data_IF_573197893264
#
_entry.id   IF_573197893264
#
_cell.length_a   1.000
_cell.length_b   1.000
_cell.length_c   1.000
_cell.angle_alpha   90.00
_cell.angle_beta   90.00
_cell.angle_gamma   90.00
#
_symmetry.space_group_name_H-M   'P 1'
#
loop_
_entity.id
_entity.type
_entity.pdbx_description
1 polymer ?
#
# COMPACT_ATOMS: atom_id res chain seq x y z
N UNK A 1 16.02 -40.24 -73.07
CA UNK A 1 16.42 -39.06 -72.52
C UNK A 1 15.22 -38.02 -73.29
N UNK A 2 14.34 -37.71 -72.24
CA UNK A 2 13.71 -36.19 -72.24
C UNK A 2 14.22 -35.72 -70.62
N UNK A 3 14.72 -35.09 -70.91
CA UNK A 3 15.16 -33.50 -69.29
C UNK A 3 14.43 -32.84 -69.41
N UNK A 4 13.27 -32.09 -68.41
CA UNK A 4 13.15 -31.55 -68.02
C UNK A 4 11.30 -31.14 -67.36
N UNK A 5 11.20 -30.82 -66.35
CA UNK A 5 11.93 -29.58 -65.78
C UNK A 5 12.20 -29.46 -64.02
N UNK A 6 13.17 -30.18 -63.59
CA UNK A 6 13.84 -29.86 -62.08
C UNK A 6 13.44 -28.64 -61.75
N UNK A 7 13.51 -27.47 -62.45
CA UNK A 7 13.65 -26.02 -62.81
C UNK A 7 12.07 -25.38 -62.30
N UNK A 8 11.23 -25.81 -62.71
CA UNK A 8 9.77 -25.55 -62.42
C UNK A 8 9.35 -25.81 -60.89
N UNK A 9 9.64 -26.91 -60.78
CA UNK A 9 9.04 -27.06 -59.40
C UNK A 9 9.89 -26.68 -58.25
N UNK A 10 11.37 -26.07 -58.44
CA UNK A 10 12.18 -25.19 -57.26
C UNK A 10 11.98 -23.70 -57.93
N UNK A 11 11.06 -22.98 -58.78
CA UNK A 11 10.77 -21.90 -58.56
C UNK A 11 9.47 -21.92 -57.91
N UNK A 12 8.54 -22.87 -57.98
CA UNK A 12 7.29 -22.68 -57.31
C UNK A 12 7.68 -22.86 -55.51
N UNK A 13 8.22 -23.73 -55.32
CA UNK A 13 8.86 -23.57 -53.95
C UNK A 13 9.22 -21.94 -53.60
N UNK A 14 10.40 -21.64 -54.43
CA UNK A 14 10.73 -20.66 -53.91
C UNK A 14 9.80 -19.40 -53.74
N UNK A 15 8.86 -19.88 -54.31
CA UNK A 15 7.56 -18.39 -54.80
C UNK A 15 7.29 -19.04 -53.97
N UNK A 16 6.44 -20.32 -53.26
CA UNK A 16 5.81 -20.28 -51.69
C UNK A 16 6.55 -19.67 -50.67
N UNK A 17 7.67 -20.10 -50.49
CA UNK A 17 8.69 -19.58 -49.44
C UNK A 17 8.19 -17.98 -49.20
N UNK A 18 8.21 -17.51 -50.37
CA UNK A 18 8.33 -15.61 -50.22
C UNK A 18 7.02 -15.37 -49.70
N UNK A 19 6.05 -16.12 -50.27
CA UNK A 19 4.68 -15.50 -49.77
C UNK A 19 4.32 -15.97 -48.11
N UNK A 20 5.03 -16.95 -47.76
CA UNK A 20 4.57 -17.63 -46.90
C UNK A 20 5.65 -16.44 -45.85
N UNK A 21 6.65 -16.30 -45.76
CA UNK A 21 7.71 -15.58 -45.10
C UNK A 21 6.68 -14.11 -45.38
N UNK A 22 6.18 -13.40 -46.26
CA UNK A 22 5.43 -12.15 -46.31
C UNK A 22 4.48 -12.04 -45.14
N UNK A 23 3.47 -13.42 -45.20
CA UNK A 23 2.25 -13.70 -44.61
C UNK A 23 2.75 -13.72 -43.30
N UNK A 24 3.97 -14.05 -42.62
CA UNK A 24 4.58 -14.18 -41.16
C UNK A 24 5.01 -13.04 -40.94
N UNK A 25 5.61 -12.40 -41.64
CA UNK A 25 6.03 -10.83 -41.66
C UNK A 25 5.10 -9.60 -41.15
N UNK A 26 3.58 -10.29 -42.14
CA UNK A 26 2.40 -9.84 -41.79
C UNK A 26 1.88 -10.12 -40.47
N UNK A 27 1.82 -11.23 -40.00
CA UNK A 27 1.33 -11.73 -38.86
C UNK A 27 2.05 -11.14 -37.87
N UNK A 28 3.28 -11.11 -37.87
CA UNK A 28 4.20 -10.54 -36.66
C UNK A 28 4.26 -9.20 -36.76
N UNK A 29 4.25 -8.43 -38.09
CA UNK A 29 3.78 -6.98 -37.82
C UNK A 29 2.56 -6.33 -37.58
N UNK A 30 1.50 -7.26 -37.58
CA UNK A 30 -0.17 -6.95 -36.82
C UNK A 30 0.05 -7.38 -35.57
N UNK A 31 0.96 -8.47 -35.23
CA UNK A 31 0.99 -8.73 -34.03
C UNK A 31 1.26 -8.44 -32.52
N UNK A 32 2.62 -7.16 -33.53
CA UNK A 32 2.90 -6.54 -32.22
C UNK A 32 2.42 -4.50 -32.21
N UNK A 33 0.94 -4.66 -32.82
CA UNK A 33 0.74 -3.49 -32.18
C UNK A 33 -0.01 -3.72 -31.05
N UNK A 34 1.26 -3.52 -30.28
CA UNK A 34 1.45 -3.89 -28.61
C UNK A 34 0.20 -2.86 -27.90
N UNK A 35 -0.07 -3.17 -27.01
CA UNK A 35 -0.88 -2.84 -25.90
C UNK A 35 -0.35 -1.91 -24.89
N UNK A 36 0.14 -1.00 -25.17
CA UNK A 36 1.25 0.19 -24.22
C UNK A 36 0.80 -0.37 -22.83
N UNK A 37 1.60 -0.61 -22.09
CA UNK A 37 1.25 -0.25 -20.37
C UNK A 37 2.05 0.63 -19.93
N UNK A 38 1.30 1.37 -18.95
CA UNK A 38 1.68 2.26 -18.26
C UNK A 38 2.06 1.65 -16.44
N UNK A 39 3.19 2.47 -16.01
CA UNK A 39 3.76 2.84 -14.59
C UNK A 39 2.73 2.72 -13.66
N UNK A 40 2.05 2.25 -12.99
CA UNK A 40 0.86 2.12 -11.56
C UNK A 40 1.48 1.90 -10.73
N UNK A 41 1.81 2.91 -9.25
CA UNK A 41 2.28 2.62 -8.23
C UNK A 41 1.11 2.43 -7.08
N UNK A 42 1.43 1.82 -5.75
CA UNK A 42 0.56 1.99 -4.65
C UNK A 42 1.72 2.12 -4.07
N UNK A 43 1.69 2.96 -2.74
CA UNK A 43 2.14 3.08 -1.56
C UNK A 43 1.45 2.53 -0.06
N UNK A 44 2.06 2.18 0.73
CA UNK A 44 1.19 1.31 1.89
C UNK A 44 0.30 2.46 2.31
N UNK A 45 -1.12 1.97 2.76
CA UNK A 45 -1.82 2.61 3.44
C UNK A 45 -2.51 1.48 4.40
N UNK A 46 -2.58 2.15 5.82
CA UNK A 46 -3.54 1.93 6.78
C UNK A 46 -4.64 2.84 7.22
N UNK A 47 -5.61 2.22 7.86
CA UNK A 47 -6.54 2.94 8.33
C UNK A 47 -6.71 2.57 9.80
N UNK A 48 -6.84 4.11 10.58
CA UNK A 48 -7.15 4.13 11.82
C UNK A 48 -8.58 3.97 11.81
N UNK A 49 -9.62 3.12 12.93
CA UNK A 49 -10.96 2.62 13.06
C UNK A 49 -11.60 4.18 13.22
N UNK A 50 -12.78 4.62 12.25
CA UNK A 50 -13.66 5.55 12.93
C UNK A 50 -13.23 7.03 11.93
N UNK A 51 -11.72 6.79 11.38
CA UNK A 51 -11.18 7.91 10.59
C UNK A 51 -11.08 7.91 9.47
N UNK A 52 -10.61 9.31 8.54
CA UNK A 52 -10.37 9.13 6.84
C UNK A 52 -8.95 8.81 6.92
N UNK A 53 -9.07 7.78 5.75
CA UNK A 53 -8.14 7.25 5.25
C UNK A 53 -7.65 7.27 3.64
N UNK A 54 -6.50 7.22 3.25
CA UNK A 54 -6.14 7.47 2.00
C UNK A 54 -5.60 6.32 1.43
N UNK A 55 -5.91 5.24 0.39
CA UNK A 55 -5.00 4.42 -0.41
C UNK A 55 -4.50 4.98 -1.38
N UNK A 56 -3.04 4.99 -1.45
CA UNK A 56 -2.33 5.64 -2.04
C UNK A 56 -1.91 5.05 -3.32
N UNK A 57 -2.41 5.69 -4.80
CA UNK A 57 -1.97 5.13 -5.92
C UNK A 57 -1.60 6.63 -6.95
N UNK A 58 -0.57 5.80 -7.62
CA UNK A 58 -0.18 7.03 -8.68
C UNK A 58 -0.10 6.52 -9.84
N UNK A 59 -0.27 7.29 -11.05
CA UNK A 59 0.30 6.64 -12.71
C UNK A 59 1.30 7.70 -13.40
N UNK A 60 1.75 7.60 -14.52
CA UNK A 60 2.49 8.41 -15.47
C UNK A 60 1.14 9.12 -15.92
N UNK A 61 1.83 10.57 -15.89
CA UNK A 61 0.50 11.66 -16.20
C UNK A 61 0.33 11.62 -17.85
N UNK A 62 -1.53 11.84 -18.00
CA UNK A 62 -1.75 12.18 -19.08
C UNK A 62 -2.33 13.42 -19.18
N UNK A 63 -2.14 14.51 -20.04
CA UNK A 63 -3.29 15.57 -20.50
C UNK A 63 -4.65 15.28 -20.80
N UNK A 64 -4.64 14.45 -21.43
CA UNK A 64 -6.17 14.17 -21.94
C UNK A 64 -7.24 13.30 -20.74
N UNK A 65 -7.70 13.83 -19.82
CA UNK A 65 -8.26 13.90 -18.69
C UNK A 65 -9.74 12.97 -19.10
N UNK A 66 -10.20 13.49 -20.04
CA UNK A 66 -11.20 12.82 -20.41
C UNK A 66 -11.58 11.22 -20.65
N UNK A 67 -9.99 10.67 -22.00
CA UNK A 67 -9.53 9.58 -21.70
C UNK A 67 -9.17 8.67 -20.44
N UNK A 68 -9.05 9.08 -19.46
CA UNK A 68 -8.42 8.63 -17.85
C UNK A 68 -9.65 7.79 -17.82
N UNK A 69 -9.67 6.52 -17.42
CA UNK A 69 -10.66 5.95 -16.51
C UNK A 69 -9.31 5.25 -15.11
N UNK A 70 -10.06 5.71 -13.79
CA UNK A 70 -9.71 4.89 -12.79
C UNK A 70 -10.77 4.37 -12.28
N UNK A 71 -10.66 3.02 -11.85
CA UNK A 71 -10.93 1.78 -11.30
C UNK A 71 -10.37 1.27 -9.59
N UNK A 72 -10.91 1.29 -8.88
CA UNK A 72 -10.78 0.67 -7.37
C UNK A 72 -11.40 -0.03 -7.00
N UNK A 73 -10.99 -1.25 -7.10
CA UNK A 73 -11.81 -2.58 -6.75
C UNK A 73 -11.31 -2.95 -5.48
N UNK A 74 -12.41 -3.79 -4.84
CA UNK A 74 -11.73 -5.33 -3.70
C UNK A 74 -12.08 -6.42 -3.90
N UNK A 75 -10.68 -7.20 -4.13
CA UNK A 75 -10.96 -8.60 -3.90
C UNK A 75 -12.25 -9.06 -3.02
N UNK A 76 -13.09 -10.25 -3.98
CA UNK A 76 -13.94 -10.91 -3.34
C UNK A 76 -15.54 -10.12 -2.89
N UNK A 77 -14.88 -8.68 -3.43
CA UNK A 77 -16.25 -7.85 -3.38
C UNK A 77 -17.01 -7.99 -5.29
N UNK A 78 -18.29 -7.91 -4.63
CA UNK A 78 -19.14 -7.76 -6.37
C UNK A 78 -19.58 -6.59 -6.84
N UNK A 79 -18.33 -5.71 -7.29
CA UNK A 79 -18.43 -4.27 -7.72
C UNK A 79 -17.67 -3.47 -7.53
N UNK A 80 -17.78 -2.47 -7.93
CA UNK A 80 -16.43 -1.78 -7.78
C UNK A 80 -16.38 -0.89 -6.23
N UNK A 81 -15.40 -0.46 -5.68
CA UNK A 81 -14.72 0.55 -4.88
C UNK A 81 -15.10 1.85 -5.25
N UNK A 82 -14.85 2.19 -6.34
CA UNK A 82 -14.92 3.40 -6.85
C UNK A 82 -14.65 3.43 -8.60
N UNK A 83 -15.00 4.32 -9.37
CA UNK A 83 -14.75 4.23 -10.79
C UNK A 83 -15.07 5.97 -11.20
N UNK A 84 -13.70 6.15 -11.40
CA UNK A 84 -14.16 7.66 -12.40
C UNK A 84 -13.30 7.87 -13.76
N UNK A 85 -14.28 8.14 -14.68
CA UNK A 85 -14.31 8.09 -16.04
C UNK A 85 -15.17 9.46 -16.71
N UNK A 86 -14.76 10.15 -18.10
CA UNK A 86 -14.83 11.02 -18.56
C UNK A 86 -15.04 12.23 -17.65
N UNK A 87 -13.63 12.34 -16.98
CA UNK A 87 -13.27 13.70 -16.33
C UNK A 87 -14.53 13.67 -14.96
N UNK A 88 -14.95 12.50 -14.63
CA UNK A 88 -16.04 12.56 -13.13
C UNK A 88 -16.35 11.78 -12.48
N UNK A 89 -16.72 11.35 -11.73
CA UNK A 89 -16.98 10.06 -10.41
C UNK A 89 -18.13 9.31 -11.66
N UNK A 90 -17.71 8.06 -11.46
CA UNK A 90 -19.52 7.24 -12.30
C UNK A 90 -19.76 5.93 -11.18
N UNK A 91 -20.45 6.06 -10.45
CA UNK A 91 -20.71 5.30 -8.96
C UNK A 91 -22.31 4.21 -9.24
N UNK A 92 -22.18 4.64 -10.45
CA UNK A 92 -23.44 3.68 -10.89
C UNK A 92 -23.39 1.90 -10.54
N UNK A 93 -22.18 2.00 -10.44
CA UNK A 93 -21.58 0.23 -10.20
C UNK A 93 -21.04 0.17 -8.67
N UNK A 94 -20.69 1.07 -8.13
CA UNK A 94 -20.47 1.43 -6.56
C UNK A 94 -21.29 0.43 -5.69
N UNK A 95 -20.22 -0.60 -5.03
CA UNK A 95 -20.96 -1.97 -4.11
C UNK A 95 -21.05 -0.85 -2.72
N UNK A 96 -22.21 -1.43 -1.97
CA UNK A 96 -23.15 -0.43 -1.12
C UNK A 96 -21.94 -0.30 0.38
N UNK A 97 -21.28 -1.20 0.86
CA UNK A 97 -20.32 -0.76 1.40
C UNK A 97 -19.30 0.06 1.22
N UNK A 98 -19.11 1.27 0.14
CA UNK A 98 -18.15 2.20 -0.24
C UNK A 98 -19.21 3.21 -0.75
N UNK A 99 -20.80 3.12 -0.79
CA UNK A 99 -21.55 4.49 -1.19
C UNK A 99 -21.57 5.33 0.01
N UNK A 100 -20.82 6.98 -0.58
CA UNK A 100 -20.74 8.06 0.20
C UNK A 100 -19.95 7.97 0.96
N UNK A 101 -18.95 6.70 0.81
CA UNK A 101 -17.47 6.90 1.73
C UNK A 101 -16.36 7.04 0.91
N UNK A 102 -16.43 7.54 -0.70
CA UNK A 102 -14.93 7.02 -1.35
C UNK A 102 -15.07 8.92 -2.04
N UNK A 103 -13.86 9.04 -2.09
CA UNK A 103 -13.76 10.16 -3.08
C UNK A 103 -12.61 10.35 -3.73
N UNK A 104 -12.03 10.61 -5.11
CA UNK A 104 -10.91 10.67 -5.83
C UNK A 104 -10.22 12.12 -5.69
N UNK A 105 -9.03 12.58 -5.55
CA UNK A 105 -9.16 13.76 -6.07
C UNK A 105 -9.03 14.39 -7.38
N UNK A 106 -9.95 14.91 -7.81
CA UNK A 106 -10.19 15.01 -8.84
C UNK A 106 -9.24 16.05 -9.93
N UNK A 107 -8.81 16.68 -8.88
CA UNK A 107 -8.47 18.18 -9.23
C UNK A 107 -6.71 17.47 -10.30
N UNK A 108 -6.62 16.38 -9.03
CA UNK A 108 -5.03 16.03 -9.30
C UNK A 108 -4.78 14.88 -10.31
N UNK A 109 -5.97 14.30 -10.55
CA UNK A 109 -6.08 13.33 -11.39
C UNK A 109 -5.53 13.39 -13.41
N UNK A 110 -5.23 14.68 -13.50
CA UNK A 110 -4.64 15.11 -14.60
C UNK A 110 -2.97 15.09 -14.47
N UNK A 111 -2.04 15.11 -13.08
CA UNK A 111 -1.18 14.80 -12.94
C UNK A 111 -0.59 13.47 -12.29
N UNK A 112 -1.45 12.93 -12.20
CA UNK A 112 -1.12 11.32 -12.38
C UNK A 112 -1.76 10.72 -11.00
N UNK A 113 -2.39 11.11 -9.85
CA UNK A 113 -2.86 10.74 -8.59
C UNK A 113 -4.66 10.60 -8.78
N UNK A 114 -4.27 8.87 -8.45
CA UNK A 114 -5.70 7.99 -8.26
C UNK A 114 -5.46 7.69 -7.06
N UNK A 115 -4.96 7.90 -5.65
CA UNK A 115 -5.63 8.53 -4.63
C UNK A 115 -6.88 8.15 -4.53
N UNK A 116 -7.32 7.33 -3.53
CA UNK A 116 -9.20 7.27 -3.08
C UNK A 116 -8.58 7.42 -1.53
N UNK A 117 -9.77 8.80 -0.79
CA UNK A 117 -10.04 8.86 0.44
C UNK A 117 -10.97 7.77 0.47
N UNK A 118 -11.10 7.32 1.32
CA UNK A 118 -12.11 6.53 1.91
C UNK A 118 -12.36 7.00 3.76
N UNK A 119 -13.51 7.25 3.95
CA UNK A 119 -14.35 8.08 4.99
C UNK A 119 -14.50 6.68 6.15
N UNK A 120 -14.18 7.04 7.27
CA UNK A 120 -14.46 6.29 8.59
C UNK A 120 -14.35 4.97 8.61
N UNK A 121 -13.45 4.71 8.47
CA UNK A 121 -13.04 3.54 8.62
C UNK A 121 -13.00 2.09 9.22
N UNK A 122 -13.74 0.98 8.72
CA UNK A 122 -14.31 -0.36 9.62
C UNK A 122 -13.04 -1.07 9.56
N UNK A 123 -13.43 -2.03 10.22
CA UNK A 123 -12.51 -3.65 9.93
C UNK A 123 -12.72 -3.95 8.68
N UNK A 124 -14.08 -4.17 8.38
CA UNK A 124 -14.40 -4.78 6.75
C UNK A 124 -13.44 -4.09 5.78
N UNK A 125 -13.55 -3.13 5.50
CA UNK A 125 -12.72 -2.34 5.15
C UNK A 125 -11.07 -3.36 4.38
N UNK A 126 -10.67 -3.73 5.28
CA UNK A 126 -8.85 -4.50 5.43
C UNK A 126 -9.28 -5.59 3.99
N UNK A 127 -8.58 -5.40 3.33
CA UNK A 127 -7.84 -6.33 2.18
C UNK A 127 -7.54 -5.80 1.25
N UNK A 128 -7.34 -6.64 0.11
CA UNK A 128 -6.56 -6.34 -1.32
C UNK A 128 -7.54 -5.71 -1.60
N UNK A 129 -6.90 -4.61 -2.02
CA UNK A 129 -7.21 -3.28 -3.40
C UNK A 129 -6.31 -3.33 -4.46
N UNK A 130 -7.17 -3.52 -5.79
CA UNK A 130 -6.64 -3.25 -6.72
C UNK A 130 -7.20 -1.42 -7.72
N UNK A 131 -5.91 -0.91 -7.72
CA UNK A 131 -5.71 0.17 -8.72
C UNK A 131 -5.76 0.18 -10.57
N UNK A 132 -6.68 0.15 -10.77
CA UNK A 132 -6.57 -0.16 -12.19
C UNK A 132 -6.70 1.18 -13.10
N UNK A 133 -6.02 1.63 -14.05
CA UNK A 133 -5.60 2.66 -14.54
C UNK A 133 -5.81 2.75 -16.50
N UNK A 134 -6.28 3.38 -17.12
CA UNK A 134 -6.14 3.42 -18.27
C UNK A 134 -6.48 5.12 -18.89
N UNK A 135 -5.30 5.01 -19.69
CA UNK A 135 -5.17 6.35 -20.23
C UNK A 135 -4.88 6.63 -21.90
N UNK A 136 -4.85 7.38 -22.41
CA UNK A 136 -4.25 7.57 -23.73
C UNK A 136 -2.96 7.06 -24.30
N UNK A 137 -2.58 6.43 -23.17
CA UNK A 137 -1.06 5.92 -23.54
C UNK A 137 -0.66 4.79 -23.33
N UNK A 138 -2.00 4.22 -22.84
CA UNK A 138 -1.56 2.66 -22.00
C UNK A 138 -2.56 2.16 -20.76
N UNK A 139 -2.70 0.74 -20.87
CA UNK A 139 -3.51 0.78 -19.43
C UNK A 139 -2.27 -0.21 -18.62
N UNK A 140 -2.43 0.32 -16.94
CA UNK A 140 -2.08 -0.33 -15.81
C UNK A 140 -2.39 -0.59 -14.59
N UNK A 141 -1.76 -1.43 -13.32
CA UNK A 141 -2.64 -1.63 -12.56
C UNK A 141 -1.69 -2.31 -11.25
N UNK A 142 -2.10 -1.46 -10.41
CA UNK A 142 -0.88 -2.02 -9.06
C UNK A 142 -1.89 -2.72 -7.80
N UNK A 143 -1.37 -3.21 -7.10
CA UNK A 143 -2.40 -4.08 -5.91
C UNK A 143 -2.15 -3.42 -4.18
N UNK A 144 -2.56 -3.20 -4.15
CA UNK A 144 -2.74 -2.48 -2.62
C UNK A 144 -3.33 -3.30 -1.28
N UNK A 145 -2.37 -3.97 -0.80
CA UNK A 145 -2.94 -4.74 0.91
C UNK A 145 -3.15 -3.66 1.87
N UNK A 146 -4.59 -3.47 2.22
CA UNK A 146 -4.92 -2.57 2.90
C UNK A 146 -5.34 -2.98 4.52
N UNK A 147 -4.50 -2.34 5.40
CA UNK A 147 -4.85 -3.08 6.78
C UNK A 147 -5.66 -2.05 7.70
N UNK A 148 -6.50 -2.51 8.46
CA UNK A 148 -7.29 -1.99 9.50
C UNK A 148 -7.06 -2.04 11.21
N UNK A 149 -7.24 -1.12 11.76
CA UNK A 149 -6.93 -1.21 12.94
C UNK A 149 -7.26 0.19 13.69
N UNK A 150 -6.89 -0.02 15.40
CA UNK A 150 -7.34 0.84 16.30
C UNK A 150 -5.76 1.35 16.70
N UNK A 151 -5.24 2.82 16.67
CA UNK A 151 -4.31 3.25 17.20
C UNK A 151 -4.46 4.60 17.78
N UNK A 152 -3.79 4.86 18.71
CA UNK A 152 -3.97 6.08 19.63
C UNK A 152 -2.21 6.44 20.30
N UNK A 153 -1.92 7.66 19.67
CA UNK A 153 -0.86 8.39 20.82
C UNK A 153 -1.24 7.88 22.21
N UNK A 154 -0.46 7.60 23.16
CA UNK A 154 -0.02 7.46 24.43
C UNK A 154 0.10 8.54 25.07
N UNK A 155 -0.22 8.38 26.25
CA UNK A 155 -0.41 10.11 27.39
C UNK A 155 0.77 9.38 28.38
N UNK A 156 0.97 10.21 28.65
CA UNK A 156 2.80 10.16 29.72
C UNK A 156 2.39 10.54 30.53
N UNK A 157 2.14 9.81 32.15
CA UNK A 157 2.12 10.72 33.27
C UNK A 157 3.39 10.81 34.02
N UNK A 158 3.05 11.15 35.35
CA UNK A 158 3.81 10.86 36.67
C UNK A 158 2.83 10.00 37.52
N UNK A 159 3.23 8.62 38.03
CA UNK A 159 2.28 7.99 38.50
C UNK A 159 2.40 7.88 40.01
N UNK A 160 1.56 8.84 40.70
CA UNK A 160 1.46 9.43 41.87
C UNK A 160 1.00 8.60 43.04
N UNK A 161 0.37 7.43 42.63
CA UNK A 161 0.10 6.75 43.21
C UNK A 161 0.50 5.35 43.84
N UNK A 162 1.87 5.28 42.87
CA UNK A 162 2.91 3.95 43.55
C UNK A 162 4.01 4.54 42.72
N UNK A 163 4.46 4.74 44.57
CA UNK A 163 5.81 5.73 44.62
C UNK A 163 5.82 6.82 43.97
N UNK A 164 6.84 8.24 44.62
CA UNK A 164 7.19 8.95 43.84
C UNK A 164 8.31 9.03 43.08
N UNK A 165 7.91 7.61 42.47
CA UNK A 165 9.22 7.33 40.96
C UNK A 165 8.56 6.28 40.13
N UNK A 166 7.50 6.67 39.95
CA UNK A 166 6.89 5.79 38.55
C UNK A 166 6.32 6.76 37.82
N UNK A 167 6.30 5.61 36.22
CA UNK A 167 5.93 6.51 34.76
C UNK A 167 4.49 5.62 34.75
N UNK A 168 3.25 6.30 34.13
CA UNK A 168 2.41 6.03 33.72
C UNK A 168 2.30 6.12 32.23
N UNK A 169 1.87 4.93 31.39
CA UNK A 169 1.64 5.11 29.58
C UNK A 169 0.11 4.69 29.50
N UNK A 170 -0.47 5.39 29.04
CA UNK A 170 -1.92 5.35 28.62
C UNK A 170 -2.28 5.74 27.16
N UNK A 171 -2.27 4.29 26.67
CA UNK A 171 -2.95 4.67 25.17
C UNK A 171 -4.62 4.49 25.14
N UNK A 172 -6.05 4.94 24.30
CA UNK A 172 -7.34 4.93 24.95
C UNK A 172 -7.60 3.82 23.96
N UNK A 173 -7.21 2.70 23.09
CA UNK A 173 -7.47 2.25 21.66
C UNK A 173 -6.44 1.83 21.23
N UNK A 174 -6.19 0.08 20.80
CA UNK A 174 -5.29 -0.34 20.20
C UNK A 174 -5.97 -1.90 19.80
N UNK A 175 -5.72 -1.76 18.26
CA UNK A 175 -6.08 -3.19 17.68
C UNK A 175 -5.55 -3.29 16.01
N UNK A 176 -4.68 -4.65 15.95
CA UNK A 176 -5.05 -6.14 16.66
C UNK A 176 -3.86 -5.07 18.28
N UNK A 177 -3.73 -6.26 19.39
CA UNK A 177 -3.09 -6.59 20.70
C UNK A 177 -1.55 -5.52 19.97
N UNK A 178 -0.82 -4.92 20.82
CA UNK A 178 -0.12 -4.21 20.75
C UNK A 178 1.13 -5.02 21.38
N UNK A 179 2.24 -5.21 21.03
CA UNK A 179 3.67 -5.19 22.17
C UNK A 179 3.72 -3.79 22.75
N UNK A 180 4.20 -3.56 24.25
CA UNK A 180 4.29 -2.27 24.96
C UNK A 180 6.14 -2.94 25.51
N UNK A 181 7.20 -2.03 25.06
CA UNK A 181 8.01 -2.00 25.86
C UNK A 181 8.79 -0.42 26.14
N UNK A 182 9.48 -0.14 27.29
CA UNK A 182 10.13 1.11 28.20
C UNK A 182 11.38 0.82 27.05
N UNK A 183 11.86 2.03 27.10
CA UNK A 183 13.20 2.55 26.50
C UNK A 183 13.88 3.88 27.52
N UNK A 184 14.85 4.11 27.41
CA UNK A 184 15.88 5.38 28.03
C UNK A 184 16.99 5.68 27.28
N UNK A 185 16.32 6.98 27.66
CA UNK A 185 17.42 7.72 26.07
C UNK A 185 19.63 7.39 26.21
N UNK A 186 19.22 6.96 27.89
CA UNK A 186 20.77 6.50 28.08
C UNK A 186 20.76 5.31 28.10
N UNK A 187 20.05 4.45 28.28
CA UNK A 187 20.21 3.17 28.38
C UNK A 187 19.43 2.14 26.90
N UNK A 188 19.97 2.39 26.24
CA UNK A 188 19.18 2.18 24.78
C UNK A 188 18.89 0.13 24.34
N UNK A 189 19.18 -0.23 25.79
CA UNK A 189 19.83 -1.96 25.54
C UNK A 189 19.45 -2.32 26.88
N UNK A 190 19.36 -1.49 27.51
CA UNK A 190 18.32 -1.79 29.38
C UNK A 190 16.84 -2.60 29.17
N UNK A 191 17.10 -3.77 29.76
CA UNK A 191 15.98 -4.52 29.57
C UNK A 191 14.83 -4.13 30.91
N UNK A 192 13.89 -3.27 30.66
CA UNK A 192 12.62 -2.92 31.74
C UNK A 192 11.56 -3.89 31.81
N UNK A 193 11.81 -4.75 31.54
CA UNK A 193 10.69 -6.22 31.87
C UNK A 193 10.24 -6.13 32.93
N UNK A 194 11.55 -6.57 33.82
CA UNK A 194 11.11 -6.87 35.00
C UNK A 194 10.75 -5.18 36.58
N UNK A 195 11.02 -4.07 35.60
CA UNK A 195 10.67 -3.30 36.15
C UNK A 195 9.44 -2.36 35.60
N UNK A 196 8.87 -3.14 34.89
CA UNK A 196 6.91 -2.11 34.35
C UNK A 196 6.31 -3.16 34.44
N UNK A 197 4.91 -2.78 34.29
CA UNK A 197 4.00 -3.85 34.50
C UNK A 197 2.92 -3.02 33.76
N UNK A 198 1.93 -4.24 32.50
CA UNK A 198 1.37 -3.62 31.73
C UNK A 198 0.07 -4.30 31.43
N UNK A 199 -0.89 -3.82 31.54
CA UNK A 199 -2.27 -4.37 31.21
C UNK A 199 -2.93 -3.72 30.27
N UNK A 200 -3.78 -4.21 29.75
CA UNK A 200 -4.99 -4.73 28.60
C UNK A 200 -6.24 -4.69 29.67
N UNK A 201 -7.02 -3.02 28.96
CA UNK A 201 -8.36 -3.07 29.64
C UNK A 201 -9.38 -3.02 28.04
N UNK A 202 -10.05 -4.02 27.99
CA UNK A 202 -11.61 -3.77 26.56
C UNK A 202 -12.08 -2.66 27.02
N UNK A 203 -12.32 -1.98 25.84
CA UNK A 203 -13.58 -1.31 26.24
C UNK A 203 -14.86 -1.41 25.92
N UNK A 204 -15.68 -0.57 26.53
CA UNK A 204 -17.46 -1.57 26.43
C UNK A 204 -17.90 -1.86 25.91
N UNK A 205 -17.52 -2.08 24.19
CA UNK A 205 -17.95 -2.54 22.81
C UNK A 205 -17.34 -3.42 22.56
N UNK A 206 -15.88 -4.53 23.62
CA UNK A 206 -15.33 -5.09 23.33
C UNK A 206 -14.21 -5.45 22.25
N UNK A 207 -13.57 -4.24 21.25
CA UNK A 207 -13.41 -4.42 20.04
C UNK A 207 -12.03 -3.94 20.26
N UNK A 208 -11.91 -2.25 20.86
CA UNK A 208 -10.41 -2.37 21.19
C UNK A 208 -9.96 -2.21 22.75
N UNK A 209 -8.37 -2.20 22.63
CA UNK A 209 -7.99 -2.26 23.82
C UNK A 209 -7.77 -1.42 24.36
N UNK A 210 -7.72 -0.67 25.65
CA UNK A 210 -6.91 0.78 26.45
C UNK A 210 -5.59 -0.10 26.83
N UNK A 211 -4.54 0.62 26.04
CA UNK A 211 -3.42 -0.08 26.83
C UNK A 211 -2.86 0.74 28.30
N UNK A 212 -2.39 0.18 29.07
CA UNK A 212 -2.23 0.81 30.51
C UNK A 212 -0.89 0.28 30.67
N UNK A 213 0.30 1.11 30.81
CA UNK A 213 1.63 0.65 31.82
C UNK A 213 2.22 1.39 32.64
N UNK A 214 2.87 0.69 33.09
CA UNK A 214 3.38 1.35 34.66
C UNK A 214 4.95 1.16 34.77
N UNK A 215 6.27 1.93 34.60
CA UNK A 215 7.35 1.63 34.64
C UNK A 215 8.11 2.03 36.38
N UNK A 216 8.34 1.55 36.91
CA UNK A 216 8.82 1.53 38.40
C UNK A 216 10.16 2.22 38.13
N UNK A 217 10.64 2.88 39.42
CA UNK A 217 12.05 3.23 39.98
C UNK A 217 12.53 3.88 38.86
N UNK A 218 11.89 5.01 38.33
CA UNK A 218 12.56 5.51 37.61
C UNK A 218 13.06 6.95 37.75
N UNK A 219 14.14 7.41 37.58
CA UNK A 219 15.06 8.59 38.04
C UNK A 219 15.10 9.52 36.75
N UNK A 220 15.46 10.56 37.91
CA UNK A 220 15.31 12.10 37.72
C UNK A 220 16.15 12.15 36.39
N UNK A 221 16.03 13.02 35.65
CA UNK A 221 16.89 13.96 34.67
C UNK A 221 17.23 13.16 33.55
N UNK A 222 16.09 11.99 33.39
CA UNK A 222 16.57 10.79 32.50
C UNK A 222 15.26 11.18 31.70
N UNK A 223 15.54 10.89 30.24
CA UNK A 223 14.09 10.80 29.39
C UNK A 223 13.76 9.23 29.37
N UNK A 224 12.48 8.91 29.36
CA UNK A 224 12.11 7.69 29.54
C UNK A 224 10.84 7.14 27.87
N UNK A 225 10.89 6.55 27.59
CA UNK A 225 9.63 6.09 26.04
C UNK A 225 9.47 4.89 26.65
N UNK A 226 8.05 5.44 26.08
CA UNK A 226 6.96 3.95 26.15
C UNK A 226 6.89 4.16 24.68
N UNK A 227 6.87 2.82 23.93
CA UNK A 227 6.69 2.40 22.61
C UNK A 227 6.00 1.51 22.35
N UNK A 228 4.47 1.58 22.01
CA UNK A 228 3.53 0.67 21.60
C UNK A 228 3.65 0.34 20.22
N UNK A 229 3.47 -0.85 19.76
CA UNK A 229 3.73 -1.09 18.78
C UNK A 229 2.94 -2.26 18.44
N UNK A 230 2.47 -2.47 16.93
CA UNK A 230 1.42 -3.90 16.19
C UNK A 230 2.22 -3.69 14.97
N UNK A 231 1.22 -4.60 14.05
CA UNK A 231 2.10 -4.73 12.46
C UNK A 231 1.57 -3.61 11.63
N UNK A 232 0.88 -3.06 12.36
CA UNK A 232 -0.03 -1.74 11.67
C UNK A 232 0.60 -0.79 11.95
N UNK A 233 0.73 -0.45 13.44
CA UNK A 233 1.04 1.35 13.66
C UNK A 233 2.12 1.30 14.75
N UNK A 234 3.13 2.64 15.20
CA UNK A 234 3.87 1.93 16.66
C UNK A 234 3.36 3.98 16.58
N UNK A 235 3.46 3.91 18.03
CA UNK A 235 3.02 4.82 18.57
C UNK A 235 4.48 4.93 19.98
N UNK A 236 5.21 6.03 20.51
CA UNK A 236 6.04 6.56 21.40
C UNK A 236 5.26 7.45 22.37
N UNK A 237 5.32 7.74 23.36
CA UNK A 237 4.81 8.28 24.21
C UNK A 237 6.45 9.06 25.24
N UNK A 238 6.94 10.06 25.00
CA UNK A 238 8.30 10.56 25.81
C UNK A 238 8.16 11.27 26.88
N UNK A 239 8.49 11.22 28.17
CA UNK A 239 8.60 11.57 29.12
C UNK A 239 10.01 11.69 30.05
N UNK A 240 10.60 13.02 30.63
CA UNK A 240 11.48 14.05 31.06
C UNK A 240 11.18 14.45 32.33
N UNK A 241 11.27 14.14 32.95
CA UNK A 241 11.50 14.53 34.56
C UNK A 241 12.37 14.86 35.57
N UNK A 242 12.42 16.32 35.77
CA UNK A 242 13.64 17.26 36.31
C UNK A 242 13.10 17.43 38.02
N UNK A 243 13.97 18.02 38.46
CA UNK A 243 13.67 18.56 39.56
C UNK A 243 12.78 19.91 39.62
N UNK A 244 12.61 20.78 38.60
CA UNK A 244 11.83 21.87 38.06
C UNK A 244 10.70 21.41 37.40
N UNK A 245 11.15 20.62 35.97
CA UNK A 245 10.00 20.98 34.87
C UNK A 245 9.53 19.50 34.43
N UNK A 246 8.01 19.05 34.13
CA UNK A 246 8.04 17.43 33.49
C UNK A 246 7.65 17.86 32.38
N UNK A 247 8.62 17.83 31.19
CA UNK A 247 8.22 17.66 29.34
C UNK A 247 8.01 16.04 29.11
N UNK A 248 6.59 16.56 28.09
CA UNK A 248 6.05 15.12 27.56
C UNK A 248 5.80 15.61 26.34
N UNK A 249 6.06 14.61 25.03
CA UNK A 249 5.88 14.42 23.57
C UNK A 249 5.21 12.80 23.45
N UNK A 250 4.69 13.52 22.07
CA UNK A 250 4.10 11.82 22.16
C UNK A 250 3.91 11.67 20.20
N UNK A 251 3.96 10.88 19.46
CA UNK A 251 4.35 10.43 18.18
C UNK A 251 3.71 9.30 17.73
N UNK A 252 2.86 9.50 16.23
CA UNK A 252 2.24 8.19 16.03
C UNK A 252 3.18 7.71 14.41
N UNK A 253 3.70 6.52 13.93
CA UNK A 253 3.62 6.47 12.76
C UNK A 253 3.19 5.44 12.32
N UNK A 254 2.87 5.23 11.06
CA UNK A 254 2.01 3.85 10.37
C UNK A 254 3.62 2.79 9.95
N UNK A 255 3.07 2.04 10.17
CA UNK A 255 4.59 0.42 9.71
C UNK A 255 4.66 0.07 8.02
N UNK A 256 5.18 0.38 7.76
CA UNK A 256 4.90 0.00 5.86
C UNK A 256 5.17 -1.61 5.56
N UNK A 257 4.43 -1.94 5.07
CA UNK A 257 4.67 -3.49 4.01
C UNK A 257 4.61 -2.67 2.86
N UNK A 258 6.02 -3.35 2.37
CA UNK A 258 6.66 -3.14 0.94
C UNK A 258 5.48 -2.35 0.23
N UNK A 259 5.94 -1.36 -0.84
CA UNK A 259 5.70 -1.30 -2.08
C UNK A 259 5.86 -2.03 -2.85
N UNK A 260 4.55 -2.45 -3.47
CA UNK A 260 4.75 -3.53 -4.57
C UNK A 260 4.63 -2.78 -6.21
N UNK A 261 5.38 -3.20 -6.80
CA UNK A 261 5.83 -2.20 -8.03
C UNK A 261 4.44 -3.16 -8.94
N UNK A 262 3.65 -2.37 -9.41
CA UNK A 262 2.55 -3.34 -10.57
C UNK A 262 3.35 -3.97 -11.60
N UNK A 263 2.97 -5.42 -11.66
CA UNK A 263 3.66 -6.03 -13.01
C UNK A 263 3.34 -4.96 -14.38
N UNK A 264 4.28 -4.52 -14.86
CA UNK A 264 4.12 -4.29 -16.66
C UNK A 264 4.00 -5.65 -17.14
N UNK A 265 3.14 -5.87 -18.02
CA UNK A 265 2.85 -7.63 -18.86
C UNK A 265 4.27 -7.80 -19.44
N UNK A 266 4.76 -8.55 -18.88
CA UNK A 266 6.20 -8.95 -19.80
C UNK A 266 5.91 -8.95 -21.55
N UNK A 267 6.67 -8.04 -21.99
CA UNK A 267 6.90 -8.14 -23.70
C UNK A 267 7.89 -9.49 -24.12
N UNK A 268 7.11 -9.98 -24.97
CA UNK A 268 8.00 -11.42 -25.46
C UNK A 268 9.94 -10.93 -25.49
N UNK A 269 10.20 -12.23 -24.55
CA UNK A 269 12.11 -11.85 -25.01
C UNK A 269 12.51 -12.01 -26.13
N UNK A 270 12.98 -10.72 -26.41
CA UNK A 270 13.92 -10.60 -27.14
C UNK A 270 14.81 -12.13 -27.07
N UNK A 271 14.70 -12.69 -28.04
CA UNK A 271 15.70 -13.79 -28.53
C UNK A 271 16.56 -13.52 -29.01
N UNK A 272 18.02 -13.23 -28.20
CA UNK A 272 19.14 -13.27 -28.36
C UNK A 272 19.80 -14.13 -29.36
N UNK A 273 20.21 -13.87 -30.82
CA UNK A 273 20.51 -14.99 -31.48
C UNK A 273 22.17 -15.15 -31.44
N UNK A 274 22.22 -16.49 -30.67
CA UNK A 274 23.63 -16.78 -30.50
C UNK A 274 24.59 -16.63 -32.12
N UNK A 275 25.38 -16.01 -32.26
CA UNK A 275 25.94 -16.27 -33.66
C UNK A 275 26.97 -17.61 -33.72
N UNK A 276 26.67 -18.67 -34.74
CA UNK A 276 26.66 -19.94 -35.24
C UNK A 276 28.51 -19.48 -35.84
N UNK A 277 29.42 -19.39 -35.28
CA UNK A 277 30.35 -19.42 -36.00
C UNK A 277 30.98 -20.62 -36.34
N UNK A 278 30.99 -20.51 -37.88
CA UNK A 278 30.99 -22.12 -38.91
C UNK A 278 33.18 -22.67 -38.49
N UNK A 279 33.16 -23.89 -38.21
CA UNK A 279 33.97 -24.88 -39.15
C UNK A 279 33.73 -25.67 -39.04
#
# INVERSE_FOLDING_TARGET
MRSLPVSVSFYSIINAIIILAGAIALIIGFGISGRHSIAVTTFTSAGNLGEDSILSCTFEPDIKLNGIIIQWQKEGTAGSVHEFRGGRDDLSQQHEAFRGRTALFSDQVIVGNASLRLKSVRLTDAGTYQCLIVTSKGKGSAHLEYKTGAFSMPEMNVDFNASSESLRCEAPRWLPQPTVAWTSQVDQGADFSQVSNTSFELNSENVTLKVVSVLYNATVNHTYSCVIENDIAKATGDIKVTDSEIKRQSRLQLLNSKASPGAAALGPLGWTLLPLMLK
#
